data_IF_726951906815
#
_entry.id   IF_726951906815
#
_cell.length_a   1.000
_cell.length_b   1.000
_cell.length_c   1.000
_cell.angle_alpha   90.00
_cell.angle_beta   90.00
_cell.angle_gamma   90.00
#
_symmetry.space_group_name_H-M   'P 1'
#
loop_
_entity.id
_entity.type
_entity.pdbx_description
1 polymer ?
#
# COMPACT_ATOMS: atom_id res chain seq x y z
N UNK A 1 -5.49 11.71 2.22
CA UNK A 1 -4.48 11.37 3.09
C UNK A 1 -3.10 12.22 3.07
N UNK A 2 -2.62 11.71 4.02
CA UNK A 2 -1.32 12.31 3.99
C UNK A 2 -0.01 11.18 4.30
N UNK A 3 1.15 11.53 3.60
CA UNK A 3 2.20 10.59 3.70
C UNK A 3 3.41 11.36 4.55
N UNK A 4 4.43 10.67 5.38
CA UNK A 4 5.21 11.49 5.98
C UNK A 4 6.63 10.67 5.97
N UNK A 5 7.47 10.82 5.43
CA UNK A 5 8.96 10.45 5.07
C UNK A 5 10.14 11.27 5.65
N UNK A 6 11.50 10.23 6.10
CA UNK A 6 12.12 10.41 6.82
C UNK A 6 13.76 10.15 6.19
N UNK A 7 14.51 11.83 6.01
CA UNK A 7 15.50 11.38 5.67
C UNK A 7 16.52 10.71 4.21
N UNK A 8 16.65 11.90 3.16
CA UNK A 8 16.85 11.73 1.65
C UNK A 8 17.83 12.67 0.81
N UNK A 9 18.32 12.71 0.21
CA UNK A 9 18.58 13.16 -1.13
C UNK A 9 17.17 13.11 -2.31
N UNK A 10 16.85 13.75 -3.70
CA UNK A 10 15.83 13.60 -4.23
C UNK A 10 15.28 12.35 -3.99
N UNK A 11 13.65 12.11 -3.56
CA UNK A 11 13.37 10.97 -3.60
C UNK A 11 12.10 10.98 -4.85
N UNK A 12 12.14 9.98 -5.52
CA UNK A 12 11.29 9.45 -6.33
C UNK A 12 10.17 8.43 -5.44
N UNK A 13 9.09 9.23 -5.98
CA UNK A 13 7.75 8.89 -5.37
C UNK A 13 7.08 7.79 -6.39
N UNK A 14 6.69 6.72 -6.36
CA UNK A 14 5.71 5.59 -7.11
C UNK A 14 4.03 5.48 -6.23
N UNK A 15 3.18 5.82 -7.00
CA UNK A 15 1.71 5.51 -6.66
C UNK A 15 1.23 4.46 -8.26
N UNK A 16 0.52 3.44 -7.90
CA UNK A 16 -0.29 2.70 -8.92
C UNK A 16 -1.32 3.59 -9.78
N UNK A 17 -1.87 3.69 -10.78
CA UNK A 17 -2.83 4.05 -11.67
C UNK A 17 -3.84 3.26 -12.53
N UNK A 18 -4.59 3.12 -11.88
CA UNK A 18 -5.67 2.08 -12.92
C UNK A 18 -6.50 3.30 -14.46
N UNK A 19 -7.15 2.69 -14.88
CA UNK A 19 -7.79 3.34 -15.93
C UNK A 19 -8.80 3.68 -15.13
N UNK A 20 -9.32 4.93 -15.53
CA UNK A 20 -10.30 5.86 -14.95
C UNK A 20 -9.94 6.65 -13.09
N UNK A 21 -8.61 6.15 -13.22
CA UNK A 21 -8.55 6.18 -11.24
C UNK A 21 -7.92 8.22 -11.76
N UNK A 22 -7.61 8.77 -10.79
CA UNK A 22 -7.39 10.16 -10.56
C UNK A 22 -6.64 10.37 -9.57
N UNK A 23 -5.24 11.00 -9.78
CA UNK A 23 -4.77 11.45 -8.02
C UNK A 23 -4.27 12.89 -8.01
N UNK A 24 -4.71 13.60 -7.30
CA UNK A 24 -4.11 15.10 -7.07
C UNK A 24 -3.53 15.23 -5.69
N UNK A 25 -2.16 15.54 -5.95
CA UNK A 25 -1.51 16.22 -5.17
C UNK A 25 -2.23 17.57 -4.57
N UNK A 26 -2.58 17.83 -3.01
CA UNK A 26 -3.39 18.81 -2.38
C UNK A 26 -2.15 19.81 -1.56
N UNK A 27 -1.26 18.99 -1.20
CA UNK A 27 -0.53 19.91 -0.09
C UNK A 27 1.19 19.05 0.05
N UNK A 28 2.02 19.64 -0.05
CA UNK A 28 3.10 19.22 0.70
C UNK A 28 3.82 20.10 1.72
N UNK A 29 4.70 19.70 2.46
CA UNK A 29 5.22 20.43 4.00
C UNK A 29 6.71 19.87 4.14
N UNK A 30 7.80 20.45 4.00
CA UNK A 30 9.20 19.97 4.87
C UNK A 30 9.88 19.93 3.15
N UNK A 31 9.20 19.63 2.08
CA UNK A 31 10.02 19.05 0.95
C UNK A 31 9.12 19.88 -0.17
N UNK A 32 10.46 20.48 -1.21
CA UNK A 32 10.58 21.16 -2.94
C UNK A 32 10.20 19.62 -3.70
N UNK A 33 8.92 20.01 -4.49
CA UNK A 33 8.50 19.68 -5.41
C UNK A 33 9.64 19.66 -6.61
N UNK A 34 10.64 18.89 -7.29
CA UNK A 34 11.59 18.82 -7.90
C UNK A 34 11.18 19.11 -9.82
N UNK A 35 9.92 18.51 -9.98
CA UNK A 35 9.59 18.22 -11.24
C UNK A 35 8.10 18.27 -11.39
N UNK A 36 7.53 18.38 -12.54
CA UNK A 36 5.98 17.69 -12.80
C UNK A 36 5.70 16.01 -12.36
N UNK A 37 4.42 16.16 -11.88
CA UNK A 37 4.16 14.60 -11.82
C UNK A 37 4.25 14.01 -13.08
N UNK A 38 5.26 12.96 -13.31
CA UNK A 38 5.37 11.84 -14.29
C UNK A 38 4.03 10.73 -14.72
N UNK A 39 3.75 10.58 -15.46
CA UNK A 39 3.01 9.11 -16.07
C UNK A 39 4.26 8.19 -16.16
N UNK A 40 4.41 7.09 -15.46
CA UNK A 40 5.49 6.19 -16.17
C UNK A 40 4.28 4.82 -16.16
N UNK A 41 4.24 3.99 -17.98
CA UNK A 41 3.16 3.16 -17.83
C UNK A 41 2.36 3.28 -16.90
N UNK A 42 1.98 1.92 -16.02
CA UNK A 42 0.75 2.19 -15.04
C UNK A 42 1.03 2.53 -13.80
N UNK A 43 1.94 3.57 -13.56
CA UNK A 43 2.40 4.09 -12.45
C UNK A 43 2.38 5.99 -12.56
N UNK A 44 2.23 6.46 -11.61
CA UNK A 44 3.24 7.93 -11.31
C UNK A 44 3.78 8.53 -10.97
N UNK A 45 5.07 9.13 -11.19
CA UNK A 45 6.30 9.63 -10.46
C UNK A 45 6.14 10.82 -9.98
N UNK A 46 6.63 11.04 -8.03
CA UNK A 46 6.73 12.50 -7.76
C UNK A 46 7.87 12.53 -7.61
N UNK A 47 8.89 13.21 -7.66
CA UNK A 47 9.97 13.46 -7.62
C UNK A 47 10.23 14.72 -6.18
N UNK A 48 10.46 14.37 -4.81
CA UNK A 48 10.29 15.07 -3.73
C UNK A 48 11.92 15.58 -3.37
N UNK A 49 12.05 16.74 -3.07
CA UNK A 49 13.54 16.96 -2.31
C UNK A 49 13.48 17.79 -1.16
N UNK A 50 13.44 16.46 -0.04
CA UNK A 50 13.29 16.89 1.22
C UNK A 50 14.40 18.29 2.16
N UNK A 51 13.24 19.27 2.05
CA UNK A 51 14.12 20.61 3.13
C UNK A 51 14.87 20.43 4.68
N UNK A 52 13.93 19.31 5.26
CA UNK A 52 14.07 18.79 6.30
C UNK A 52 14.53 17.61 6.19
N UNK A 53 14.52 17.11 7.89
CA UNK A 53 14.54 15.66 8.16
C UNK A 53 13.76 14.94 8.08
N UNK A 54 12.66 14.97 8.11
CA UNK A 54 10.83 14.63 7.52
C UNK A 54 10.49 15.41 6.88
N UNK A 55 9.39 15.05 6.15
CA UNK A 55 8.29 15.59 4.91
C UNK A 55 7.26 15.06 4.78
N UNK A 56 5.96 15.54 4.60
CA UNK A 56 5.04 15.50 4.46
C UNK A 56 4.10 15.87 3.31
N UNK A 57 3.69 15.01 2.59
CA UNK A 57 2.54 15.63 1.70
C UNK A 57 1.29 14.76 1.79
N UNK A 58 -0.12 15.54 1.47
CA UNK A 58 -1.34 15.28 1.09
C UNK A 58 -2.14 14.81 -0.25
N UNK A 59 -2.93 14.01 -0.61
CA UNK A 59 -3.14 13.47 -1.78
C UNK A 59 -4.51 13.39 -1.51
N UNK A 60 -5.70 13.20 -2.86
CA UNK A 60 -6.92 12.93 -2.81
C UNK A 60 -6.70 12.14 -3.93
N UNK A 61 -7.39 10.56 -3.89
CA UNK A 61 -7.54 9.55 -4.88
C UNK A 61 -8.85 9.51 -5.27
N UNK A 62 -9.08 9.68 -6.72
CA UNK A 62 -10.26 9.19 -7.05
C UNK A 62 -10.42 7.60 -7.94
N UNK A 63 -10.78 6.27 -7.18
CA UNK A 63 -10.49 5.19 -7.70
C UNK A 63 -11.87 5.13 -8.94
N UNK A 64 -11.61 4.27 -9.51
CA UNK A 64 -12.90 3.39 -10.77
C UNK A 64 -13.67 2.52 -9.75
N UNK A 65 -14.38 2.08 -10.23
CA UNK A 65 -15.80 1.60 -9.69
C UNK A 65 -15.44 0.32 -9.15
N UNK A 66 -15.95 -0.50 -8.23
CA UNK A 66 -15.18 -2.05 -7.55
C UNK A 66 -14.03 -1.68 -6.92
N UNK A 67 -13.27 -0.67 -6.81
CA UNK A 67 -12.12 -0.43 -6.39
C UNK A 67 -12.13 0.62 -5.38
N UNK A 68 -12.93 0.74 -4.55
CA UNK A 68 -13.85 1.87 -3.70
C UNK A 68 -13.03 1.88 -2.10
N UNK A 69 -12.94 0.80 -2.05
CA UNK A 69 -12.62 -0.05 -0.86
C UNK A 69 -10.91 0.19 -1.13
N UNK A 70 -10.26 0.19 -1.53
CA UNK A 70 -8.99 0.40 -1.76
C UNK A 70 -8.29 1.80 -1.86
N UNK A 71 -7.05 1.91 -1.28
CA UNK A 71 -6.60 3.14 -0.91
C UNK A 71 -4.89 2.84 -1.51
N UNK A 72 -4.34 3.20 -2.50
CA UNK A 72 -3.46 3.50 -3.30
C UNK A 72 -2.71 4.23 -2.59
N UNK A 73 -1.23 4.34 -2.24
CA UNK A 73 -0.66 4.81 -1.84
C UNK A 73 1.15 4.96 -2.05
N UNK A 74 1.55 6.62 -2.02
CA UNK A 74 2.80 6.85 -2.82
C UNK A 74 3.77 5.97 -2.31
N UNK A 75 4.83 5.62 -2.74
CA UNK A 75 5.56 5.00 -2.15
C UNK A 75 7.21 5.77 -2.50
N UNK A 76 7.83 5.45 -1.36
CA UNK A 76 9.62 6.22 -2.27
C UNK A 76 10.25 4.99 -2.87
N UNK A 77 10.40 5.34 -4.12
CA UNK A 77 11.37 4.42 -5.09
C UNK A 77 12.69 4.62 -4.28
N UNK A 78 13.40 4.34 -3.51
CA UNK A 78 14.76 4.12 -2.64
C UNK A 78 15.56 2.85 -3.35
N UNK A 79 16.59 3.50 -3.64
CA UNK A 79 17.49 2.15 -4.25
C UNK A 79 17.76 1.11 -2.68
N UNK A 80 17.61 -0.13 -3.15
CA UNK A 80 18.37 -1.03 -1.96
C UNK A 80 20.01 -1.17 -2.85
N UNK A 81 20.32 0.13 -1.88
CA UNK A 81 21.83 -0.05 -1.84
C UNK A 81 22.57 -0.19 -0.67
N UNK A 82 21.76 -0.62 0.75
CA UNK A 82 22.41 -1.04 1.70
C UNK A 82 22.87 0.68 2.54
N UNK A 83 23.30 1.80 2.06
CA UNK A 83 23.47 2.61 2.11
C UNK A 83 22.09 3.93 2.72
N UNK A 84 20.94 3.39 2.25
CA UNK A 84 19.40 4.26 2.52
C UNK A 84 19.41 3.94 3.39
N UNK A 85 18.58 4.79 4.37
CA UNK A 85 18.00 4.61 5.48
C UNK A 85 16.41 4.37 5.52
N UNK A 86 16.13 3.45 6.37
CA UNK A 86 14.91 2.85 6.84
C UNK A 86 14.02 3.95 6.45
N UNK A 87 12.60 3.81 5.80
CA UNK A 87 11.77 5.12 5.42
C UNK A 87 10.51 4.95 6.80
N UNK A 88 10.37 5.36 7.23
CA UNK A 88 8.70 5.31 7.92
C UNK A 88 7.83 6.28 7.12
N UNK A 89 7.03 5.30 6.84
CA UNK A 89 5.68 5.53 6.30
C UNK A 89 4.51 5.66 7.46
N UNK A 90 3.48 6.62 7.26
CA UNK A 90 2.66 6.88 8.09
C UNK A 90 1.09 6.97 6.79
N UNK A 91 -0.37 6.76 7.32
CA UNK A 91 -1.19 7.30 6.13
C UNK A 91 -2.29 7.16 7.21
N UNK A 92 -3.29 8.11 6.89
CA UNK A 92 -4.43 8.49 6.98
C UNK A 92 -5.36 8.21 6.15
N UNK A 93 -6.83 6.68 7.05
CA UNK A 93 -7.31 6.61 6.07
C UNK A 93 -8.78 7.63 5.71
N UNK A 94 -9.81 7.97 5.20
CA UNK A 94 -10.62 8.20 5.53
C UNK A 94 -11.82 7.95 6.78
N UNK A 95 -12.30 9.29 7.08
CA UNK A 95 -13.07 9.04 8.42
C UNK A 95 -14.39 7.70 8.46
N UNK A 96 -14.44 7.37 9.45
CA UNK A 96 -15.33 5.92 9.16
C UNK A 96 -14.96 4.90 8.52
N UNK A 97 -13.77 4.72 8.74
CA UNK A 97 -13.24 3.15 8.14
C UNK A 97 -12.24 2.33 8.58
N UNK A 98 -12.58 1.22 8.91
CA UNK A 98 -12.11 -0.04 9.43
C UNK A 98 -10.91 -0.12 8.36
N UNK A 99 -9.22 -0.12 8.84
CA UNK A 99 -8.18 -0.50 7.60
C UNK A 99 -8.71 -2.46 7.76
N UNK A 100 -7.81 -2.83 6.62
CA UNK A 100 -7.46 -4.61 5.79
C UNK A 100 -6.08 -4.54 5.91
N UNK A 101 -6.19 -5.98 5.88
CA UNK A 101 -4.40 -6.23 5.90
C UNK A 101 -3.84 -5.86 4.53
N UNK A 102 -2.38 -5.32 4.63
CA UNK A 102 -2.28 -4.83 3.48
C UNK A 102 -0.65 -4.94 3.48
N UNK A 103 0.09 -5.24 2.33
CA UNK A 103 1.75 -4.65 2.01
C UNK A 103 1.76 -3.97 1.93
N UNK A 104 3.28 -3.12 2.57
CA UNK A 104 3.72 -3.83 3.50
C UNK A 104 3.13 -3.64 4.87
N UNK A 105 2.87 -4.40 5.86
CA UNK A 105 2.25 -4.60 7.39
C UNK A 105 2.48 -3.46 7.99
N UNK A 106 1.05 -2.45 7.79
CA UNK A 106 0.71 -1.00 8.65
C UNK A 106 0.45 -1.40 10.02
N UNK A 107 0.67 -1.13 11.32
CA UNK A 107 0.34 -1.13 12.47
C UNK A 107 -0.90 -0.11 12.24
N UNK A 108 -2.08 -0.37 13.06
CA UNK A 108 -3.30 0.62 12.65
C UNK A 108 -3.72 1.23 13.81
N UNK A 109 -3.74 2.21 14.18
CA UNK A 109 -4.54 2.73 15.44
C UNK A 109 -5.45 3.67 14.94
N UNK A 110 -6.70 2.84 14.97
CA UNK A 110 -7.90 3.47 14.63
C UNK A 110 -7.71 3.65 13.05
N UNK A 111 -8.18 4.97 12.28
CA UNK A 111 -7.29 4.68 10.62
C UNK A 111 -6.19 5.01 10.01
N UNK A 112 -5.37 5.39 11.37
CA UNK A 112 -4.35 5.79 11.14
C UNK A 112 -3.11 4.41 10.74
N UNK A 113 -2.15 4.14 10.00
CA UNK A 113 -1.68 2.99 10.13
C UNK A 113 0.17 4.10 9.59
N UNK A 114 0.91 2.74 10.13
CA UNK A 114 2.41 3.07 10.25
C UNK A 114 3.05 1.77 9.77
N UNK A 115 4.47 2.09 9.02
CA UNK A 115 5.06 0.84 8.45
C UNK A 115 6.63 1.78 8.15
N UNK A 116 7.69 0.83 8.48
CA UNK A 116 8.79 1.35 8.04
C UNK A 116 9.53 -0.07 7.14
N UNK A 117 9.76 0.94 6.47
CA UNK A 117 10.51 -0.05 5.35
C UNK A 117 11.99 -0.18 4.73
N UNK A 118 12.73 -0.97 5.17
CA UNK A 118 13.87 -1.49 5.42
C UNK A 118 14.44 -0.74 3.34
N UNK A 119 13.70 -1.54 2.89
CA UNK A 119 13.57 -2.10 1.10
C UNK A 119 12.15 -1.85 1.03
N UNK A 120 12.13 -1.78 -0.42
CA UNK A 120 10.92 -1.23 -0.95
C UNK A 120 9.74 -2.25 -1.93
N UNK A 121 9.11 -2.63 -1.87
CA UNK A 121 8.30 -2.62 -2.89
C UNK A 121 7.84 -1.69 -3.86
N UNK A 122 7.71 -1.82 -5.32
CA UNK A 122 7.54 -0.47 -5.96
C UNK A 122 5.76 0.11 -5.50
N UNK A 123 5.03 -1.07 -5.39
CA UNK A 123 3.51 -0.35 -5.27
C UNK A 123 2.62 -1.02 -3.98
N UNK A 124 2.07 -0.24 -3.62
CA UNK A 124 1.05 -1.18 -1.87
C UNK A 124 -0.60 -0.18 -2.41
N UNK A 125 -1.28 -1.39 -1.80
CA UNK A 125 -2.85 -0.70 -1.87
C UNK A 125 -3.38 -1.26 -0.32
N UNK A 126 -3.68 -0.41 0.38
CA UNK A 126 -4.68 -1.01 1.67
C UNK A 126 -6.29 -1.47 1.09
N UNK A 127 -6.33 -2.18 1.43
CA UNK A 127 -8.06 -2.32 1.58
C UNK A 127 -8.70 -1.76 2.90
N UNK A 128 -9.76 -1.60 2.63
CA UNK A 128 -10.38 -0.58 3.81
C UNK A 128 -11.96 -1.05 3.51
N UNK A 129 -12.76 -0.65 4.77
CA UNK A 129 -14.35 -1.32 5.05
C UNK A 129 -14.74 0.62 5.41
N UNK A 130 -16.08 0.65 4.62
CA UNK A 130 -16.64 1.95 5.71
C UNK A 130 -17.08 1.77 6.85
N UNK A 131 -17.08 2.27 8.17
CA UNK A 131 -17.97 1.95 9.34
C UNK A 131 -19.09 1.74 8.86
N UNK A 132 -19.09 0.12 9.79
CA UNK A 132 -20.89 -0.13 9.27
C UNK A 132 -21.20 -1.49 8.23
N UNK A 133 -19.73 -1.31 7.46
CA UNK A 133 -20.05 -2.29 6.51
C UNK A 133 -19.71 -3.50 6.79
N UNK A 134 -19.80 -4.83 6.22
CA UNK A 134 -19.48 -6.27 6.42
C UNK A 134 -18.29 -5.98 5.63
N UNK A 135 -16.97 -6.61 5.77
CA UNK A 135 -16.17 -6.59 5.25
C UNK A 135 -16.33 -7.32 4.18
N UNK A 136 -16.04 -7.13 2.67
CA UNK A 136 -16.24 -7.91 1.53
C UNK A 136 -15.25 -9.28 1.85
N UNK A 137 -15.43 -10.47 1.72
CA UNK A 137 -15.27 -12.07 2.27
C UNK A 137 -13.62 -11.88 1.66
N UNK A 138 -12.75 -12.01 2.47
CA UNK A 138 -11.34 -11.88 2.54
C UNK A 138 -10.82 -13.13 1.76
N UNK A 139 -10.53 -12.76 0.37
CA UNK A 139 -9.72 -13.88 -0.72
C UNK A 139 -8.74 -15.18 0.57
N UNK A 140 -8.29 -14.24 1.05
CA UNK A 140 -7.79 -15.04 2.45
C UNK A 140 -8.05 -16.34 2.70
N UNK A 141 -9.75 -16.44 3.34
CA UNK A 141 -10.25 -17.43 4.04
C UNK A 141 -10.76 -18.30 3.03
N UNK A 142 -10.86 -18.14 1.61
CA UNK A 142 -10.96 -18.62 -0.08
C UNK A 142 -10.30 -19.26 -0.37
N UNK A 143 -8.97 -18.78 0.06
CA UNK A 143 -7.64 -19.60 -0.03
C UNK A 143 -7.45 -20.62 1.02
N UNK A 144 -7.55 -20.57 2.33
CA UNK A 144 -6.93 -21.23 3.12
C UNK A 144 -8.33 -22.19 3.44
N UNK A 145 -9.71 -22.11 3.24
CA UNK A 145 -10.09 -22.96 3.09
C UNK A 145 -10.16 -23.85 1.64
N UNK A 146 -9.45 -23.63 0.21
CA UNK A 146 -8.95 -24.04 -0.78
C UNK A 146 -8.02 -25.25 -0.40
N UNK A 147 -6.89 -24.65 0.08
CA UNK A 147 -5.80 -25.45 0.70
C UNK A 147 -6.07 -26.32 1.73
N UNK A 148 -6.84 -26.47 2.78
CA UNK A 148 -7.05 -27.25 3.76
C UNK A 148 -7.99 -28.25 2.61
N UNK A 149 -8.83 -27.91 1.74
CA UNK A 149 -9.61 -29.13 1.19
C UNK A 149 -8.99 -29.90 -0.06
N UNK A 150 -7.76 -29.12 -0.71
CA UNK A 150 -6.48 -29.98 -1.21
C UNK A 150 -5.83 -30.99 -0.86
N UNK A 151 -5.50 -30.35 0.86
CA UNK A 151 -4.56 -31.36 1.45
C UNK A 151 -4.88 -32.51 2.06
N UNK A 152 -6.35 -32.45 2.69
CA UNK A 152 -7.29 -33.85 3.12
C UNK A 152 -7.46 -34.21 1.73
N UNK A 153 -7.91 -33.60 0.70
CA UNK A 153 -7.79 -34.64 -0.19
C UNK A 153 -6.88 -35.02 -1.15
N UNK A 154 -5.61 -34.79 -1.08
CA UNK A 154 -4.14 -35.53 -0.94
C UNK A 154 -4.05 -36.81 -0.14
N UNK A 155 -4.12 -36.16 1.10
CA UNK A 155 -3.76 -37.25 2.42
C UNK A 155 -4.72 -38.38 2.22
N UNK A 156 -5.93 -38.47 1.66
CA UNK A 156 -6.80 -39.27 1.77
C UNK A 156 -6.65 -40.53 0.24
N UNK A 157 -5.88 -39.76 -1.18
CA UNK A 157 -5.70 -40.47 -1.94
C UNK A 157 -4.49 -40.75 -1.81
N UNK A 158 -3.43 -40.58 -0.83
CA UNK A 158 -2.21 -40.65 -0.59
C UNK A 158 -2.39 -42.64 0.56
N UNK A 159 -3.62 -42.09 1.44
CA UNK A 159 -3.31 -43.10 2.44
C UNK A 159 -4.61 -44.23 1.79
N UNK A 160 -5.05 -43.90 0.85
CA UNK A 160 -5.85 -45.11 0.07
C UNK A 160 -4.97 -45.95 -1.01
N UNK A 161 -4.10 -45.04 -1.43
CA UNK A 161 -2.74 -46.15 -2.19
C UNK A 161 -1.85 -46.89 -1.61
N UNK A 162 -1.40 -46.14 -0.33
CA UNK A 162 -0.45 -46.95 0.67
C UNK A 162 -1.06 -48.12 1.17
N UNK A 163 -2.75 -47.92 0.94
CA UNK A 163 -3.22 -49.27 1.97
C UNK A 163 -3.39 -50.39 0.88
N UNK A 164 -3.03 -50.26 -0.95
CA UNK A 164 -2.86 -51.11 -1.77
C UNK A 164 -1.93 -51.72 -1.87
#
# INVERSE_FOLDING_TARGET
>A
MALVIEGGSDVDHRIEMFEGSRIELAAIRGAQRVDGVRVIGRSQSLVLRPDAESYAFRYRVVQPPGRDHRCPIWLPAVPTDGRSKAVRLEVDLPAATTPGASMPAFTWTGARGAATLGHLPAVVLVPYTPEGDARAWGIDAMMDAFAIAVFVGATVVWTWRARR
#
